data_IF_998242301103
#
_entry.id   IF_998242301103
#
_cell.length_a   1.000
_cell.length_b   1.000
_cell.length_c   1.000
_cell.angle_alpha   90.00
_cell.angle_beta   90.00
_cell.angle_gamma   90.00
#
_symmetry.space_group_name_H-M   'P 1'
#
loop_
_entity.id
_entity.type
_entity.pdbx_description
1 polymer ?
#
# COMPACT_ATOMS: atom_id res chain seq x y z
N UNK A 1 -9.20 -16.30 18.80
CA UNK A 1 -10.41 -15.62 19.92
C UNK A 1 -10.21 -13.93 19.77
N UNK A 2 -10.58 -13.48 18.44
CA UNK A 2 -10.57 -11.97 18.26
C UNK A 2 -11.35 -11.13 19.43
N UNK A 3 -10.53 -10.10 20.22
CA UNK A 3 -10.97 -9.27 20.66
C UNK A 3 -12.14 -8.11 19.82
N UNK A 4 -13.23 -8.66 19.85
CA UNK A 4 -13.85 -7.64 19.02
C UNK A 4 -13.98 -6.31 20.02
N UNK A 5 -13.25 -5.29 19.31
CA UNK A 5 -13.20 -3.95 20.08
C UNK A 5 -13.77 -3.10 20.32
N UNK A 6 -14.53 -2.90 21.35
CA UNK A 6 -15.43 -2.09 21.68
C UNK A 6 -15.16 -0.63 21.22
N UNK A 7 -15.93 -0.81 20.30
CA UNK A 7 -15.62 0.25 19.36
C UNK A 7 -16.39 1.47 20.00
N UNK A 8 -16.55 2.49 20.41
CA UNK A 8 -17.32 3.85 20.87
C UNK A 8 -17.60 5.04 19.71
N UNK A 9 -18.85 5.09 19.92
CA UNK A 9 -19.11 6.82 18.95
C UNK A 9 -19.01 7.74 19.73
N UNK A 10 -18.64 8.92 19.40
CA UNK A 10 -18.81 10.30 19.90
C UNK A 10 -20.35 10.53 20.32
N UNK A 11 -20.47 10.92 21.52
CA UNK A 11 -22.14 11.01 21.79
C UNK A 11 -22.72 12.37 21.30
N UNK A 12 -23.46 13.20 20.71
CA UNK A 12 -24.32 14.69 20.41
C UNK A 12 -23.50 15.67 22.08
N UNK A 13 -22.96 16.69 21.98
CA UNK A 13 -22.64 17.50 22.30
C UNK A 13 -24.06 18.17 22.38
N UNK A 14 -24.25 19.16 21.80
CA UNK A 14 -24.89 20.48 20.50
C UNK A 14 -26.51 19.26 20.55
N UNK A 15 -27.18 20.59 21.18
CA UNK A 15 -28.91 19.96 21.13
C UNK A 15 -29.75 20.61 20.58
N UNK A 16 -30.91 19.83 19.48
CA UNK A 16 -31.65 21.06 19.50
C UNK A 16 -31.13 21.93 18.08
N UNK A 17 -31.84 23.24 18.26
CA UNK A 17 -31.41 24.06 17.61
C UNK A 17 -30.01 24.36 16.67
N UNK A 18 -29.55 24.73 17.85
CA UNK A 18 -27.50 24.38 17.97
C UNK A 18 -27.19 23.63 16.96
N UNK A 19 -27.68 22.29 17.45
CA UNK A 19 -27.23 21.02 16.68
C UNK A 19 -27.52 21.10 15.07
N UNK A 20 -28.96 21.83 14.79
CA UNK A 20 -29.51 21.95 13.58
C UNK A 20 -28.85 23.06 12.72
N UNK A 21 -28.62 23.85 13.12
CA UNK A 21 -27.43 24.98 12.67
C UNK A 21 -26.37 24.83 12.61
N UNK A 22 -25.99 24.17 13.03
CA UNK A 22 -24.48 23.49 12.83
C UNK A 22 -24.56 22.65 11.30
N UNK A 23 -25.27 22.02 11.59
CA UNK A 23 -25.57 20.66 10.23
C UNK A 23 -26.16 21.68 8.95
N UNK A 24 -26.54 22.55 8.91
CA UNK A 24 -27.16 23.71 7.81
C UNK A 24 -25.84 24.48 7.37
N UNK A 25 -24.99 24.34 8.48
CA UNK A 25 -23.76 25.50 7.98
C UNK A 25 -22.72 24.63 7.17
N UNK A 26 -22.90 23.07 7.81
CA UNK A 26 -21.75 21.95 7.45
C UNK A 26 -22.60 21.90 5.76
N UNK A 27 -23.53 22.22 5.31
CA UNK A 27 -24.17 22.15 3.76
C UNK A 27 -23.20 23.18 2.92
N UNK A 28 -21.67 22.74 2.94
CA UNK A 28 -21.06 22.90 1.98
C UNK A 28 -20.40 22.43 0.48
N UNK A 29 -20.43 22.81 -0.40
CA UNK A 29 -19.94 22.10 -1.65
C UNK A 29 -18.83 21.32 -1.31
N UNK A 30 -18.41 20.24 -1.07
CA UNK A 30 -17.35 19.05 -0.80
C UNK A 30 -16.43 19.10 -1.95
N UNK A 31 -16.29 20.05 -3.25
CA UNK A 31 -15.23 20.48 -4.28
C UNK A 31 -14.70 21.79 -3.44
N UNK A 32 -15.29 22.27 -2.95
CA UNK A 32 -14.37 23.65 -2.22
C UNK A 32 -13.25 23.21 -1.28
N UNK A 33 -12.12 23.94 -1.74
CA UNK A 33 -10.95 23.95 -0.81
C UNK A 33 -10.92 24.14 0.63
N UNK A 34 -11.56 25.04 1.00
CA UNK A 34 -11.67 25.07 2.14
C UNK A 34 -13.10 24.56 3.12
N UNK A 35 -13.45 24.03 2.21
CA UNK A 35 -14.90 23.09 2.80
C UNK A 35 -14.40 21.69 4.16
N UNK A 36 -13.10 21.35 3.92
CA UNK A 36 -12.17 20.69 5.09
C UNK A 36 -11.97 21.29 6.30
N UNK A 37 -11.51 22.61 5.82
CA UNK A 37 -11.63 23.70 7.60
C UNK A 37 -12.70 24.19 7.93
N UNK A 38 -13.44 24.71 7.20
CA UNK A 38 -14.95 24.53 7.17
C UNK A 38 -15.48 23.30 8.30
N UNK A 39 -15.77 22.40 7.67
CA UNK A 39 -16.17 21.05 8.25
C UNK A 39 -15.92 20.64 9.47
N UNK A 40 -14.68 20.37 9.21
CA UNK A 40 -13.37 20.15 10.95
C UNK A 40 -13.85 21.06 12.04
N UNK A 41 -14.04 22.63 11.42
CA UNK A 41 -14.47 24.08 12.70
C UNK A 41 -15.24 23.55 13.46
N UNK A 42 -16.55 23.06 12.46
CA UNK A 42 -17.11 23.63 13.20
C UNK A 42 -17.47 21.40 13.85
N UNK A 43 -17.01 20.27 13.14
CA UNK A 43 -17.13 18.90 14.45
C UNK A 43 -16.00 19.57 15.01
N UNK A 44 -15.26 20.12 15.27
CA UNK A 44 -14.62 20.28 16.83
C UNK A 44 -15.78 20.75 18.40
N UNK A 45 -16.85 21.29 17.20
CA UNK A 45 -17.37 21.85 18.48
C UNK A 45 -18.90 20.67 18.88
N UNK A 46 -18.79 19.78 18.21
CA UNK A 46 -19.83 18.63 18.52
C UNK A 46 -19.07 17.79 17.12
N UNK A 47 -18.01 16.44 17.24
CA UNK A 47 -17.78 15.64 16.14
C UNK A 47 -18.70 14.69 16.23
N UNK A 48 -20.22 14.34 16.61
CA UNK A 48 -21.04 13.22 16.44
C UNK A 48 -22.18 13.64 14.83
N UNK A 49 -21.44 15.07 14.68
CA UNK A 49 -22.05 15.74 13.60
C UNK A 49 -22.00 14.86 12.40
N UNK A 50 -20.38 14.38 12.41
CA UNK A 50 -20.08 13.89 11.33
C UNK A 50 -20.34 12.52 11.18
N UNK A 51 -21.51 11.81 12.23
CA UNK A 51 -22.22 10.26 11.63
C UNK A 51 -23.02 10.70 11.54
N UNK A 52 -23.93 11.90 11.00
CA UNK A 52 -25.15 11.97 10.38
C UNK A 52 -25.04 12.32 9.04
N UNK A 53 -26.38 11.43 9.02
CA UNK A 53 -26.35 11.24 6.95
C UNK A 53 -26.03 12.86 6.08
N UNK A 54 -25.66 12.30 5.27
CA UNK A 54 -25.14 13.73 4.56
C UNK A 54 -27.04 13.67 4.05
N UNK A 55 -27.20 14.78 3.62
CA UNK A 55 -28.38 15.29 2.98
C UNK A 55 -28.45 15.54 1.64
N UNK A 56 -27.42 15.33 1.10
CA UNK A 56 -26.66 15.64 -0.05
C UNK A 56 -27.16 14.02 -1.23
N UNK A 57 -27.97 14.43 -1.75
CA UNK A 57 -28.85 13.05 -2.39
C UNK A 57 -28.12 13.04 -4.28
N UNK A 58 -26.66 13.40 -3.90
CA UNK A 58 -25.97 14.05 -5.27
C UNK A 58 -24.86 12.95 -5.74
N UNK A 59 -24.67 11.76 -4.41
CA UNK A 59 -23.62 10.78 -4.34
C UNK A 59 -24.24 9.45 -3.97
N UNK A 60 -24.48 8.62 -4.54
CA UNK A 60 -25.13 7.24 -4.27
C UNK A 60 -23.75 6.17 -2.96
N UNK A 61 -23.03 7.13 -2.48
CA UNK A 61 -22.29 6.60 -2.34
C UNK A 61 -21.27 6.51 -0.75
N UNK A 62 -21.82 7.89 0.04
CA UNK A 62 -21.71 8.06 1.27
C UNK A 62 -22.68 8.44 2.06
N UNK A 63 -22.53 7.39 3.30
CA UNK A 63 -23.85 7.61 4.27
C UNK A 63 -24.18 8.63 4.82
N UNK A 64 -22.67 9.43 5.27
CA UNK A 64 -22.46 9.93 6.24
C UNK A 64 -21.39 11.02 6.06
N UNK A 65 -21.58 12.18 6.74
CA UNK A 65 -20.81 13.05 6.29
C UNK A 65 -19.01 12.98 6.63
N UNK A 66 -19.09 11.23 7.38
CA UNK A 66 -17.75 11.24 7.74
C UNK A 66 -17.45 10.32 6.27
N UNK A 67 -18.19 9.59 5.77
CA UNK A 67 -18.15 8.97 4.68
C UNK A 67 -18.02 9.99 3.03
N UNK A 68 -18.23 11.27 3.45
CA UNK A 68 -18.08 12.48 2.24
C UNK A 68 -16.29 12.59 2.79
N UNK A 69 -16.09 12.71 3.87
CA UNK A 69 -14.69 13.29 3.97
C UNK A 69 -13.99 12.36 3.61
N UNK A 70 -13.81 11.53 4.05
CA UNK A 70 -12.91 10.42 3.75
C UNK A 70 -12.81 10.27 1.92
N UNK A 71 -14.16 10.36 1.31
CA UNK A 71 -14.10 10.51 -0.27
C UNK A 71 -13.76 11.42 -0.80
N UNK A 72 -13.83 12.74 -0.20
CA UNK A 72 -13.12 14.24 -0.67
C UNK A 72 -11.39 13.97 0.17
N UNK A 73 -11.20 13.23 0.67
CA UNK A 73 -9.49 13.07 1.35
C UNK A 73 -9.46 14.39 1.81
N UNK A 74 -10.54 14.79 2.98
CA UNK A 74 -10.68 15.76 3.67
C UNK A 74 -9.99 15.13 5.35
N UNK A 75 -8.67 15.49 5.17
CA UNK A 75 -7.86 15.06 6.32
C UNK A 75 -7.82 15.58 7.95
N UNK A 76 -7.93 17.06 7.61
CA UNK A 76 -9.10 17.57 8.96
C UNK A 76 -9.88 17.26 9.66
N UNK A 77 -10.99 17.37 8.60
CA UNK A 77 -12.12 16.61 9.28
C UNK A 77 -12.53 14.99 9.73
N UNK A 78 -11.56 14.39 8.67
CA UNK A 78 -11.35 13.43 9.51
C UNK A 78 -10.41 12.65 10.85
N UNK A 79 -9.60 14.01 11.09
CA UNK A 79 -8.48 14.08 11.96
C UNK A 79 -9.28 14.47 13.48
N UNK A 80 -10.59 15.25 13.07
CA UNK A 80 -11.10 15.20 14.31
C UNK A 80 -12.37 14.40 14.80
N UNK A 81 -12.89 13.38 13.56
CA UNK A 81 -13.45 12.24 14.28
C UNK A 81 -12.37 11.42 14.87
N UNK A 82 -11.06 10.97 14.36
CA UNK A 82 -10.28 10.32 15.05
C UNK A 82 -9.87 10.88 16.45
N UNK A 83 -9.61 12.00 16.58
CA UNK A 83 -9.17 12.41 17.80
C UNK A 83 -10.54 12.48 18.94
N UNK A 84 -11.82 12.70 18.46
CA UNK A 84 -13.06 12.42 19.22
C UNK A 84 -13.46 11.01 19.67
N UNK A 85 -12.12 9.86 19.14
CA UNK A 85 -12.35 8.43 20.18
C UNK A 85 -13.21 7.27 18.68
N UNK A 86 -13.63 8.37 17.61
CA UNK A 86 -13.93 7.32 16.57
C UNK A 86 -13.13 5.97 16.07
N UNK A 87 -12.82 5.11 16.21
CA UNK A 87 -11.91 3.64 15.79
C UNK A 87 -11.81 4.16 14.07
N UNK A 88 -10.24 3.77 13.72
CA UNK A 88 -10.10 3.92 12.46
C UNK A 88 -10.94 2.89 11.20
N UNK A 89 -10.90 1.64 12.23
CA UNK A 89 -11.67 0.12 12.27
C UNK A 89 -12.73 0.07 12.69
N UNK A 90 -13.49 1.17 12.80
CA UNK A 90 -15.07 0.53 12.95
C UNK A 90 -15.89 0.61 12.04
N UNK A 91 -16.52 -0.44 11.68
CA UNK A 91 -17.02 -0.51 10.37
C UNK A 91 -18.26 0.34 10.27
N UNK A 92 -18.99 1.02 11.53
CA UNK A 92 -20.00 1.16 11.64
C UNK A 92 -19.44 3.12 11.30
N UNK A 93 -18.94 3.53 11.68
CA UNK A 93 -18.19 4.73 11.09
C UNK A 93 -17.81 5.04 9.73
N UNK A 94 -17.45 3.83 9.09
CA UNK A 94 -16.94 4.07 7.84
C UNK A 94 -17.63 2.97 6.97
N UNK A 95 -18.90 3.77 6.41
CA UNK A 95 -19.67 2.76 5.25
C UNK A 95 -20.02 3.35 3.80
N UNK A 96 -19.01 2.59 3.42
CA UNK A 96 -19.08 2.71 1.77
C UNK A 96 -20.47 1.91 1.37
N UNK A 97 -21.05 2.70 0.65
CA UNK A 97 -22.52 1.88 -0.23
C UNK A 97 -21.70 2.02 -1.31
N UNK A 98 -22.02 0.67 -1.70
CA UNK A 98 -22.01 0.01 -3.53
C UNK A 98 -23.18 0.44 -4.08
N UNK A 99 -22.60 1.29 -5.15
CA UNK A 99 -23.58 1.07 -6.57
C UNK A 99 -24.55 0.43 -6.52
N UNK A 100 -25.66 0.09 -6.19
CA UNK A 100 -26.82 -1.21 -7.03
C UNK A 100 -27.72 -2.11 -5.72
N UNK A 101 -27.10 -1.52 -4.61
CA UNK A 101 -27.84 -1.94 -3.23
C UNK A 101 -27.45 -2.96 -2.69
N UNK A 102 -26.15 -3.85 -3.35
CA UNK A 102 -25.87 -4.85 -2.83
C UNK A 102 -25.43 -4.60 -1.32
N UNK A 103 -25.29 -5.62 -0.56
CA UNK A 103 -24.85 -5.02 1.42
C UNK A 103 -23.70 -4.34 1.53
N UNK A 104 -23.93 -3.45 2.06
CA UNK A 104 -23.17 -2.15 2.43
C UNK A 104 -21.49 -3.15 2.65
N UNK A 105 -20.72 -2.81 2.21
CA UNK A 105 -19.62 -3.72 2.22
C UNK A 105 -18.80 -2.40 3.49
N UNK A 106 -19.03 -2.83 5.09
CA UNK A 106 -18.29 -2.61 6.06
C UNK A 106 -16.88 -2.34 5.84
N UNK A 107 -16.10 -1.35 5.74
CA UNK A 107 -14.85 -0.61 5.38
C UNK A 107 -14.13 -0.30 6.37
N UNK A 108 -13.11 -0.32 6.75
CA UNK A 108 -12.16 0.44 7.50
C UNK A 108 -11.65 1.42 6.69
N UNK A 109 -11.44 2.42 7.36
CA UNK A 109 -10.69 3.76 6.88
C UNK A 109 -9.41 3.05 5.88
N UNK A 110 -8.62 2.44 6.27
CA UNK A 110 -7.41 1.72 5.41
C UNK A 110 -8.06 1.24 4.19
N UNK A 111 -8.99 0.63 4.40
CA UNK A 111 -9.53 -0.03 3.55
C UNK A 111 -10.20 0.51 2.33
N UNK A 112 -10.61 2.11 2.72
CA UNK A 112 -11.69 2.96 2.54
C UNK A 112 -11.78 2.66 0.76
N UNK A 113 -12.68 2.31 -0.05
CA UNK A 113 -13.08 2.05 -1.57
C UNK A 113 -13.81 2.74 -1.82
N UNK A 114 -14.62 3.57 -2.47
CA UNK A 114 -15.43 3.86 -3.13
C UNK A 114 -15.43 3.34 -4.38
N UNK A 115 -16.58 2.34 -4.71
CA UNK A 115 -17.29 2.08 -5.82
C UNK A 115 -18.14 2.42 -7.07
N UNK A 116 -16.71 3.89 -7.33
CA UNK A 116 -16.68 4.08 -8.21
C UNK A 116 -15.65 3.69 -9.50
N UNK A 117 -15.41 3.87 -10.97
CA UNK A 117 -14.57 2.73 -12.21
C UNK A 117 -13.26 3.13 -11.78
N UNK A 118 -13.09 4.00 -10.71
CA UNK A 118 -11.47 4.40 -10.13
C UNK A 118 -11.20 4.12 -8.42
N UNK A 119 -11.69 2.96 -8.46
CA UNK A 119 -11.69 2.39 -6.73
C UNK A 119 -9.98 2.90 -6.15
N UNK A 120 -10.64 4.52 -5.48
CA UNK A 120 -9.84 4.65 -4.52
C UNK A 120 -9.65 4.62 -3.34
N UNK A 121 -8.12 4.32 -3.37
CA UNK A 121 -7.78 4.09 -1.42
C UNK A 121 -7.00 5.40 -0.69
N UNK A 122 -7.43 5.21 0.06
CA UNK A 122 -6.43 6.67 0.39
C UNK A 122 -5.35 7.19 0.02
N UNK A 123 -5.41 8.58 0.01
CA UNK A 123 -3.69 8.84 0.05
C UNK A 123 -3.08 9.01 1.70
N UNK A 124 -2.04 9.05 0.90
CA UNK A 124 -0.95 8.76 2.27
C UNK A 124 -1.11 9.54 3.33
N UNK A 125 -1.85 11.03 3.45
CA UNK A 125 -1.61 11.87 4.48
C UNK A 125 -3.23 11.34 5.41
N UNK A 126 -4.03 10.77 4.88
CA UNK A 126 -5.27 10.16 5.37
C UNK A 126 -4.98 8.46 5.82
N UNK A 127 -3.72 7.67 4.95
CA UNK A 127 -3.38 6.61 5.74
C UNK A 127 -2.39 6.96 7.17
N UNK A 128 -1.60 7.72 6.73
CA UNK A 128 -0.90 7.82 8.07
C UNK A 128 -1.32 8.44 9.25
N UNK A 129 -2.39 9.26 9.28
CA UNK A 129 -3.10 10.10 10.47
C UNK A 129 -4.14 8.38 10.59
N UNK A 130 -4.83 7.38 9.80
CA UNK A 130 -5.45 6.57 10.45
C UNK A 130 -4.56 5.24 11.14
N UNK A 131 -3.35 5.00 10.34
CA UNK A 131 -2.05 4.19 11.43
C UNK A 131 -1.86 4.48 12.55
N UNK A 132 -1.55 6.20 12.88
CA UNK A 132 -1.37 7.13 14.07
C UNK A 132 -2.42 6.59 14.83
N UNK A 133 -3.58 6.58 14.59
CA UNK A 133 -4.89 6.71 15.15
C UNK A 133 -5.23 4.98 15.80
N UNK A 134 -3.88 4.24 14.91
CA UNK A 134 -4.25 2.63 16.17
C UNK A 134 -4.46 1.97 14.86
N UNK A 135 -5.05 2.44 13.54
CA UNK A 135 -5.53 1.23 12.07
C UNK A 135 -4.49 0.11 12.11
N UNK A 136 -5.30 -1.27 11.83
CA UNK A 136 -4.56 -2.20 12.02
C UNK A 136 -3.88 -2.39 10.41
N UNK A 137 -3.02 -2.43 10.34
CA UNK A 137 -2.26 -2.76 8.70
C UNK A 137 -2.51 -4.41 8.33
N UNK A 138 -2.53 -4.99 9.05
CA UNK A 138 -3.17 -6.60 8.53
C UNK A 138 -4.66 -6.71 8.56
N UNK A 139 -5.66 -6.14 8.94
CA UNK A 139 -6.87 -5.81 8.86
C UNK A 139 -7.84 -6.82 8.22
N UNK A 140 -8.09 -7.90 8.78
CA UNK A 140 -8.56 -9.18 8.09
C UNK A 140 -10.03 -8.01 6.95
N UNK A 141 -10.01 -7.85 5.99
CA UNK A 141 -10.73 -7.52 4.63
C UNK A 141 -11.30 -9.08 4.71
N UNK A 142 -12.36 -9.44 4.96
CA UNK A 142 -13.23 -10.46 4.58
C UNK A 142 -13.55 -10.15 2.92
N UNK A 143 -12.38 -10.65 1.87
CA UNK A 143 -12.76 -10.78 1.01
C UNK A 143 -13.88 -11.10 0.52
N UNK A 144 -15.10 -10.93 0.13
CA UNK A 144 -16.96 -10.90 -0.54
C UNK A 144 -17.25 -12.23 -0.47
N UNK A 145 -15.63 -13.04 -1.10
CA UNK A 145 -16.00 -14.95 -1.70
C UNK A 145 -15.02 -15.60 -1.56
N UNK A 146 -14.13 -15.17 -1.01
CA UNK A 146 -12.80 -15.83 -0.03
C UNK A 146 -12.23 -16.50 0.87
N UNK A 147 -12.12 -15.70 1.89
CA UNK A 147 -12.53 -16.28 3.18
C UNK A 147 -11.35 -15.79 3.59
N UNK A 148 -10.08 -15.52 2.85
CA UNK A 148 -8.89 -15.09 3.07
C UNK A 148 -7.98 -13.37 3.34
N UNK A 149 -6.91 -13.61 4.41
CA UNK A 149 -6.61 -12.63 4.95
C UNK A 149 -5.68 -11.90 3.43
N UNK A 150 -6.17 -11.02 3.04
CA UNK A 150 -5.03 -9.94 2.58
C UNK A 150 -4.46 -8.96 3.45
N UNK A 151 -3.19 -9.00 3.28
CA UNK A 151 -2.77 -7.74 3.98
C UNK A 151 -3.32 -6.35 3.42
N UNK A 152 -3.26 -5.16 3.86
CA UNK A 152 -3.85 -4.09 3.11
C UNK A 152 -2.49 -3.64 2.63
N UNK A 153 -0.85 -4.33 2.78
CA UNK A 153 0.17 -3.77 1.99
C UNK A 153 0.07 -4.70 0.60
N UNK A 154 -0.44 -5.55 0.63
CA UNK A 154 -0.68 -6.62 -0.61
C UNK A 154 -1.51 -5.72 -1.24
N UNK A 155 -2.89 -5.65 -0.98
CA UNK A 155 -3.93 -4.90 -1.63
C UNK A 155 -3.83 -3.96 -2.85
N UNK A 156 -2.70 -2.84 -1.77
CA UNK A 156 -2.14 -1.72 -2.20
C UNK A 156 -0.98 -1.97 -3.82
N UNK A 157 -0.76 -3.04 -3.38
CA UNK A 157 0.69 -3.28 -4.74
C UNK A 157 -0.46 -3.77 -5.52
N UNK A 158 -1.35 -5.00 -5.20
CA UNK A 158 -2.64 -5.35 -6.80
C UNK A 158 -3.05 -3.82 -7.45
N UNK A 159 -2.98 -2.87 -6.67
CA UNK A 159 -3.76 -2.08 -7.53
C UNK A 159 -2.46 -1.52 -8.50
N UNK A 160 -1.20 -1.44 -8.42
CA UNK A 160 -0.94 -0.98 -9.23
C UNK A 160 -0.44 -2.07 -10.44
N UNK A 161 -0.88 -2.84 -10.29
CA UNK A 161 -1.00 -3.77 -11.73
C UNK A 161 -2.12 -3.22 -12.59
N UNK A 162 -3.17 -2.56 -12.30
CA UNK A 162 -4.38 -2.41 -12.87
C UNK A 162 -4.40 -0.98 -13.46
N UNK A 163 -3.12 -0.10 -13.12
CA UNK A 163 -2.49 1.30 -13.43
C UNK A 163 -2.63 1.08 -15.23
N UNK A 164 -3.18 1.10 -15.79
CA UNK A 164 -3.64 1.17 -16.92
C UNK A 164 -3.72 2.19 -18.09
N UNK A 165 -4.15 3.75 -17.09
CA UNK A 165 -4.60 4.76 -18.08
C UNK A 165 -3.31 5.87 -17.44
N UNK A 166 -3.58 7.16 -18.05
CA UNK A 166 -2.95 8.20 -17.67
C UNK A 166 -3.07 8.89 -16.04
N UNK A 167 -4.70 8.71 -15.64
CA UNK A 167 -5.31 9.03 -14.33
C UNK A 167 -4.40 7.95 -13.25
N UNK A 168 -3.96 6.84 -13.85
CA UNK A 168 -3.61 6.19 -12.91
C UNK A 168 -2.30 6.08 -12.57
N UNK A 169 -0.60 6.41 -13.62
CA UNK A 169 0.19 7.18 -13.71
C UNK A 169 0.24 8.30 -12.74
N UNK A 170 -0.29 9.53 -12.59
CA UNK A 170 -0.14 10.42 -11.73
C UNK A 170 -0.60 9.78 -10.50
N UNK A 171 -0.99 8.97 -10.03
CA UNK A 171 -1.41 8.57 -8.65
C UNK A 171 0.08 7.29 -8.07
N UNK A 172 0.56 7.09 -8.68
CA UNK A 172 1.76 5.76 -8.04
C UNK A 172 2.72 6.78 -7.77
N UNK A 173 2.60 7.53 -7.50
CA UNK A 173 4.10 7.85 -6.38
C UNK A 173 2.99 8.03 -4.55
N UNK A 174 1.95 8.67 -4.89
CA UNK A 174 1.17 8.43 -3.65
C UNK A 174 0.70 6.84 -3.48
N UNK A 175 0.15 5.72 -3.84
CA UNK A 175 0.50 4.80 -4.39
C UNK A 175 1.75 3.94 -3.19
N UNK A 176 2.85 4.40 -3.63
CA UNK A 176 4.10 3.46 -3.57
C UNK A 176 4.58 4.46 -1.67
N UNK A 177 4.05 5.07 -1.57
CA UNK A 177 3.79 5.93 -0.53
C UNK A 177 2.91 5.18 0.44
N UNK A 178 2.07 5.03 0.16
CA UNK A 178 0.77 4.45 1.08
C UNK A 178 1.80 2.95 1.10
N UNK A 179 2.31 2.16 0.43
CA UNK A 179 3.03 0.71 0.61
C UNK A 179 4.08 0.91 1.68
N UNK A 180 4.98 1.99 1.50
CA UNK A 180 6.03 2.34 2.19
C UNK A 180 5.32 2.68 3.61
N UNK A 181 4.01 3.34 3.94
CA UNK A 181 3.67 3.52 5.43
C UNK A 181 3.23 2.04 5.86
N UNK A 182 2.69 1.65 5.31
CA UNK A 182 1.84 0.09 5.59
C UNK A 182 3.20 -0.85 5.84
N UNK A 183 4.42 -0.85 4.85
CA UNK A 183 5.68 -1.67 5.51
C UNK A 183 5.91 -1.34 6.79
N UNK A 184 6.25 -0.30 7.16
CA UNK A 184 6.55 0.49 8.00
C UNK A 184 5.76 0.60 9.68
N UNK A 185 4.29 -0.23 8.88
CA UNK A 185 3.41 -0.52 10.36
C UNK A 185 3.91 -1.69 10.40
N UNK A 186 4.62 -2.51 10.01
CA UNK A 186 5.17 -3.80 10.37
C UNK A 186 4.10 -4.91 10.01
N UNK A 187 3.33 -4.95 8.78
CA UNK A 187 1.98 -6.08 9.02
C UNK A 187 2.86 -7.44 9.18
N UNK A 188 2.33 -8.18 9.84
CA UNK A 188 2.11 -9.73 10.27
C UNK A 188 2.72 -10.19 8.86
N UNK A 189 1.72 -10.22 7.77
CA UNK A 189 1.83 -10.79 6.82
C UNK A 189 2.34 -10.64 5.43
N UNK A 190 3.32 -10.45 4.84
CA UNK A 190 3.84 -9.67 3.34
C UNK A 190 3.56 -10.42 2.39
N UNK A 191 4.08 -11.82 2.64
CA UNK A 191 3.72 -12.70 1.48
C UNK A 191 2.51 -13.82 1.83
N UNK A 192 1.99 -14.53 1.14
CA UNK A 192 0.94 -15.11 1.68
C UNK A 192 1.41 -16.52 2.26
N UNK A 193 1.04 -17.02 3.52
CA UNK A 193 1.05 -18.44 4.16
C UNK A 193 0.52 -19.58 3.46
N UNK A 194 -1.04 -19.17 2.32
CA UNK A 194 -1.01 -20.25 1.65
C UNK A 194 -1.32 -20.73 0.54
N UNK A 195 -1.14 -21.54 -0.23
CA UNK A 195 -1.55 -21.17 -2.49
C UNK A 195 -2.92 -21.47 -2.43
N UNK A 196 -3.61 -20.34 -2.97
CA UNK A 196 -5.10 -20.96 -3.34
C UNK A 196 -4.84 -19.84 -4.64
N UNK A 197 -6.54 -20.52 -5.70
CA UNK A 197 -6.46 -19.90 -6.74
C UNK A 197 -6.69 -17.93 -7.17
N UNK A 198 -6.21 -17.93 -8.04
CA UNK A 198 -6.06 -16.17 -8.36
C UNK A 198 -5.11 -15.50 -7.67
N UNK A 199 -4.60 -14.31 -8.71
CA UNK A 199 -3.45 -13.53 -8.65
C UNK A 199 -3.35 -13.20 -6.88
N UNK A 200 -3.76 -13.35 -6.01
CA UNK A 200 -3.31 -13.46 -4.35
C UNK A 200 -2.29 -14.46 -4.13
N UNK A 201 -1.75 -15.41 -5.48
CA UNK A 201 -0.51 -16.33 -5.04
C UNK A 201 1.05 -15.47 -5.46
N UNK A 202 0.62 -14.24 -5.70
CA UNK A 202 2.11 -13.77 -5.66
C UNK A 202 2.59 -13.58 -4.66
N UNK A 203 3.67 -13.93 -4.90
CA UNK A 203 4.99 -13.01 -3.64
C UNK A 203 4.92 -11.42 -4.01
N UNK A 204 4.96 -10.63 -2.51
CA UNK A 204 4.37 -9.41 -2.96
C UNK A 204 5.40 -8.84 -3.48
N UNK A 205 7.11 -8.96 -3.97
CA UNK A 205 7.65 -8.15 -4.67
C UNK A 205 7.79 -8.37 -6.72
N UNK A 206 6.61 -9.59 -6.76
CA UNK A 206 6.15 -9.89 -8.11
C UNK A 206 4.98 -9.09 -8.29
N UNK A 207 4.12 -8.89 -7.33
CA UNK A 207 2.96 -7.78 -7.16
C UNK A 207 3.27 -6.48 -7.43
N UNK A 208 3.96 -6.62 -6.35
CA UNK A 208 4.46 -4.88 -7.01
C UNK A 208 5.28 -4.80 -7.93
N UNK A 209 5.97 -5.30 -8.73
CA UNK A 209 6.69 -5.56 -10.11
C UNK A 209 6.45 -5.73 -11.08
N UNK A 210 4.68 -6.13 -10.72
CA UNK A 210 3.75 -6.17 -12.35
C UNK A 210 3.14 -5.12 -12.75
N UNK A 211 3.41 -3.87 -12.12
CA UNK A 211 2.87 -2.80 -11.80
C UNK A 211 2.97 -2.00 -13.70
N UNK A 212 2.05 -2.13 -14.45
CA UNK A 212 2.04 -1.51 -16.09
C UNK A 212 3.06 -0.14 -16.28
N UNK A 213 3.39 0.45 -14.92
CA UNK A 213 4.05 1.40 -15.32
C UNK A 213 5.38 1.52 -15.63
N UNK A 214 5.99 0.12 -14.88
CA UNK A 214 7.40 -0.65 -15.12
C UNK A 214 7.27 -1.15 -16.37
N UNK A 215 6.58 -1.64 -17.22
CA UNK A 215 6.12 -2.19 -18.49
C UNK A 215 6.40 -1.45 -19.51
N UNK A 216 5.78 0.31 -19.52
CA UNK A 216 5.90 0.83 -20.30
C UNK A 216 6.92 2.10 -20.91
N UNK A 217 7.67 2.12 -19.22
CA UNK A 217 8.62 2.67 -19.31
C UNK A 217 10.48 1.93 -18.46
N UNK A 218 11.02 1.16 -19.46
CA UNK A 218 11.95 0.01 -19.40
C UNK A 218 13.11 1.08 -19.20
N UNK A 219 13.61 1.41 -17.46
CA UNK A 219 14.84 1.98 -17.57
C UNK A 219 15.15 1.88 -15.88
N UNK A 220 16.36 1.08 -16.10
CA UNK A 220 16.81 0.90 -14.25
C UNK A 220 17.19 1.80 -13.64
N UNK A 221 17.95 2.86 -14.33
CA UNK A 221 18.15 4.61 -13.98
C UNK A 221 17.07 5.50 -13.92
N UNK A 222 15.56 4.97 -14.32
CA UNK A 222 14.52 5.79 -14.09
C UNK A 222 14.38 6.14 -12.57
N UNK A 223 13.84 7.54 -12.14
CA UNK A 223 13.47 7.77 -11.40
C UNK A 223 11.98 6.95 -10.55
N UNK A 224 11.42 6.42 -11.05
CA UNK A 224 10.52 5.36 -11.23
C UNK A 224 10.91 3.60 -10.48
N UNK A 225 12.05 3.27 -11.67
CA UNK A 225 12.88 2.28 -10.80
C UNK A 225 13.41 2.24 -9.56
N UNK A 226 14.10 3.62 -9.03
CA UNK A 226 15.06 4.09 -8.01
C UNK A 226 13.51 3.80 -6.72
N UNK A 227 12.20 4.57 -7.06
CA UNK A 227 11.83 4.70 -6.25
C UNK A 227 10.75 2.80 -5.76
N UNK A 228 10.32 1.95 -7.02
CA UNK A 228 10.49 0.50 -6.85
C UNK A 228 11.33 -0.50 -6.14
N UNK A 229 12.71 0.04 -6.64
CA UNK A 229 13.98 -0.76 -5.57
C UNK A 229 13.65 0.03 -4.18
N UNK A 230 13.23 0.89 -4.52
CA UNK A 230 13.63 1.50 -2.41
C UNK A 230 12.40 0.70 -1.74
N UNK A 231 11.48 0.87 -2.37
CA UNK A 231 9.92 -0.25 -1.61
C UNK A 231 10.62 -1.84 -1.62
N UNK A 232 11.01 -2.28 -2.33
CA UNK A 232 11.36 -3.54 -2.66
C UNK A 232 12.21 -3.58 -1.63
N UNK A 233 13.44 -2.85 -1.37
CA UNK A 233 14.39 -2.87 -0.29
C UNK A 233 13.98 -3.06 1.14
N UNK A 234 13.15 -1.99 1.35
CA UNK A 234 12.46 -2.21 2.37
C UNK A 234 11.57 -3.02 2.37
N UNK A 235 10.63 -3.76 1.71
CA UNK A 235 9.66 -5.30 1.88
C UNK A 235 10.63 -6.29 2.22
N UNK A 236 11.76 -6.27 1.37
CA UNK A 236 13.06 -7.13 1.96
C UNK A 236 13.15 -7.70 3.75
N UNK A 237 13.57 -5.74 4.05
CA UNK A 237 13.94 -5.14 5.35
C UNK A 237 12.63 -6.13 6.54
N UNK A 238 11.59 -5.49 5.63
CA UNK A 238 10.11 -6.30 6.85
C UNK A 238 9.95 -8.05 6.34
N UNK A 239 10.93 -8.93 5.67
CA UNK A 239 10.60 -10.26 5.83
C UNK A 239 10.02 -10.71 4.29
N UNK A 240 9.29 -9.75 2.89
CA UNK A 240 9.42 -10.09 2.35
C UNK A 240 10.15 -10.89 1.25
N UNK A 241 9.70 -12.28 0.95
CA UNK A 241 11.03 -13.61 0.12
C UNK A 241 11.22 -12.95 -0.89
N UNK A 242 12.52 -12.63 -0.83
CA UNK A 242 12.74 -12.24 -2.54
C UNK A 242 12.46 -13.48 -3.37
N UNK A 243 12.92 -14.92 -3.18
CA UNK A 243 12.91 -16.28 -3.41
C UNK A 243 11.34 -17.10 -3.84
N UNK A 244 10.66 -16.27 -3.08
CA UNK A 244 9.30 -16.34 -3.61
C UNK A 244 8.83 -16.85 -4.76
N UNK A 245 8.74 -18.66 -4.51
CA UNK A 245 8.17 -19.72 -5.66
C UNK A 245 6.88 -19.05 -6.12
N UNK A 246 6.46 -18.75 -7.48
CA UNK A 246 4.58 -18.94 -8.15
C UNK A 246 4.33 -19.85 -8.09
N UNK A 247 3.04 -20.58 -7.48
CA UNK A 247 3.02 -21.61 -6.96
C UNK A 247 3.03 -22.51 -8.47
N UNK A 248 1.65 -21.90 -9.42
CA UNK A 248 1.41 -22.52 -10.86
C UNK A 248 2.19 -22.29 -11.38
N UNK A 249 3.33 -21.53 -11.81
CA UNK A 249 4.42 -21.67 -12.66
C UNK A 249 5.45 -22.71 -11.80
N UNK A 250 5.59 -22.66 -10.98
CA UNK A 250 7.20 -23.21 -10.23
C UNK A 250 8.34 -22.62 -10.48
N UNK A 251 8.38 -21.31 -10.48
CA UNK A 251 9.26 -20.38 -11.01
C UNK A 251 9.14 -19.36 -9.80
N UNK A 252 11.01 -18.71 -9.27
CA UNK A 252 11.30 -17.53 -8.64
C UNK A 252 10.71 -16.40 -9.37
N UNK A 253 9.95 -15.48 -8.86
CA UNK A 253 9.18 -14.46 -8.87
C UNK A 253 10.32 -13.50 -9.89
N UNK A 254 11.43 -13.73 -9.30
CA UNK A 254 12.05 -12.33 -10.11
C UNK A 254 12.02 -12.94 -11.69
N UNK A 255 12.26 -14.55 -12.49
CA UNK A 255 11.88 -15.22 -13.56
C UNK A 255 10.56 -15.60 -14.21
N UNK A 256 9.81 -15.22 -13.17
CA UNK A 256 8.04 -15.00 -13.70
C UNK A 256 8.30 -13.59 -14.55
N UNK A 257 8.60 -12.75 -13.32
CA UNK A 257 8.62 -11.33 -14.09
C UNK A 257 9.30 -11.39 -15.29
N UNK A 258 10.27 -11.75 -15.10
CA UNK A 258 11.15 -11.72 -16.49
C UNK A 258 10.10 -12.12 -17.68
N UNK A 259 9.65 -13.34 -17.60
CA UNK A 259 8.58 -14.39 -18.79
C UNK A 259 7.72 -13.66 -19.18
N UNK A 260 6.90 -12.58 -17.61
CA UNK A 260 5.24 -12.13 -17.91
C UNK A 260 6.04 -10.52 -18.55
N UNK A 261 7.02 -10.44 -18.88
CA UNK A 261 7.36 -9.37 -19.89
C UNK A 261 7.95 -8.13 -18.62
N UNK A 262 7.93 -7.75 -17.74
CA UNK A 262 8.27 -7.30 -16.62
C UNK A 262 9.72 -7.47 -16.23
N UNK A 263 10.82 -6.88 -17.48
CA UNK A 263 12.22 -6.77 -16.97
C UNK A 263 13.14 -5.96 -16.34
N UNK A 264 12.08 -4.97 -15.75
CA UNK A 264 12.88 -3.99 -14.92
C UNK A 264 12.63 -4.23 -13.77
N UNK A 265 12.01 -4.56 -13.27
CA UNK A 265 11.35 -5.40 -11.74
C UNK A 265 12.33 -6.48 -11.73
N UNK A 266 11.95 -7.42 -12.50
CA UNK A 266 13.08 -8.72 -12.32
C UNK A 266 14.45 -8.29 -12.30
N UNK A 267 14.94 -7.50 -13.31
CA UNK A 267 16.50 -7.03 -13.07
C UNK A 267 16.82 -6.16 -11.57
N UNK A 268 15.80 -5.46 -11.14
CA UNK A 268 15.94 -4.95 -9.99
C UNK A 268 16.17 -6.24 -8.36
N UNK A 269 15.39 -7.15 -8.53
CA UNK A 269 15.00 -8.20 -7.65
C UNK A 269 16.70 -9.31 -8.04
N UNK A 270 17.24 -9.41 -9.12
CA UNK A 270 18.34 -10.15 -9.50
C UNK A 270 19.46 -8.97 -8.84
N UNK A 271 19.73 -7.91 -9.36
CA UNK A 271 20.75 -6.54 -8.68
C UNK A 271 20.60 -7.15 -6.57
N UNK A 272 19.47 -7.32 -6.20
CA UNK A 272 19.12 -7.51 -4.78
C UNK A 272 19.25 -8.59 -4.49
N UNK A 273 19.67 -9.84 -5.63
CA UNK A 273 20.19 -11.05 -4.85
C UNK A 273 19.30 -12.17 -5.76
N UNK A 274 18.51 -11.90 -6.42
CA UNK A 274 17.56 -12.99 -6.65
C UNK A 274 18.74 -14.34 -7.47
N UNK A 275 19.32 -13.90 -8.19
CA UNK A 275 19.68 -14.77 -9.11
C UNK A 275 20.88 -15.97 -8.70
N UNK A 276 20.89 -15.75 -7.41
CA UNK A 276 22.16 -17.18 -6.92
C UNK A 276 21.40 -18.29 -6.06
N UNK A 277 19.50 -18.16 -5.58
CA UNK A 277 18.97 -18.79 -5.11
C UNK A 277 17.73 -19.81 -5.97
N UNK A 278 18.23 -18.85 -7.19
CA UNK A 278 17.54 -20.41 -8.22
C UNK A 278 17.67 -21.75 -8.30
N UNK A 279 16.68 -22.40 -7.82
CA UNK A 279 17.12 -23.74 -8.26
C UNK A 279 16.08 -24.10 -9.52
N UNK A 280 16.46 -24.35 -10.38
CA UNK A 280 16.11 -24.49 -11.89
C UNK A 280 16.21 -26.21 -12.08
N UNK A 281 16.17 -26.41 -13.02
CA UNK A 281 15.77 -28.09 -14.00
C UNK A 281 17.67 -27.67 -14.20
N UNK A 282 18.13 -28.73 -14.08
CA UNK A 282 19.35 -29.24 -15.13
C UNK A 282 19.08 -28.94 -16.08
N UNK A 283 20.08 -27.68 -16.95
CA UNK A 283 20.08 -27.26 -17.60
C UNK A 283 19.39 -26.34 -18.34
N UNK A 284 18.38 -25.68 -17.66
CA UNK A 284 17.67 -24.34 -17.74
C UNK A 284 19.10 -23.12 -17.74
N UNK A 285 18.69 -22.71 -18.32
CA UNK A 285 20.01 -21.03 -18.73
C UNK A 285 18.85 -20.03 -17.66
N UNK A 286 19.11 -19.33 -16.65
CA UNK A 286 18.11 -18.46 -16.18
C UNK A 286 18.12 -17.07 -17.32
N UNK A 287 19.18 -16.70 -18.08
CA UNK A 287 19.10 -15.96 -19.27
C UNK A 287 17.80 -15.73 -20.27
N UNK A 288 17.44 -17.48 -20.43
CA UNK A 288 16.51 -17.98 -21.11
C UNK A 288 15.05 -17.20 -21.17
N UNK A 289 15.02 -16.84 -20.40
CA UNK A 289 13.84 -16.14 -19.86
C UNK A 289 13.68 -15.10 -19.94
N UNK A 290 14.85 -13.90 -20.76
CA UNK A 290 14.87 -12.45 -20.78
C UNK A 290 14.94 -12.31 -22.51
N UNK A 291 14.32 -11.53 -23.13
CA UNK A 291 14.68 -10.94 -24.18
C UNK A 291 14.59 -9.84 -24.33
N UNK A 292 15.53 -9.47 -25.40
CA UNK A 292 15.77 -7.89 -25.60
C UNK A 292 16.58 -7.47 -25.32
N UNK A 293 15.70 -5.89 -24.25
CA UNK A 293 15.96 -4.88 -23.98
C UNK A 293 16.46 -5.55 -21.94
N UNK A 294 15.56 -6.61 -22.13
CA UNK A 294 15.34 -7.64 -20.85
C UNK A 294 16.52 -8.71 -20.40
N UNK A 295 17.22 -8.68 -21.30
CA UNK A 295 18.25 -9.61 -21.04
C UNK A 295 19.65 -8.86 -20.89
N UNK A 296 19.23 -7.54 -21.36
CA UNK A 296 20.58 -6.12 -21.23
C UNK A 296 20.16 -5.52 -19.65
N UNK A 297 18.66 -5.68 -19.17
CA UNK A 297 18.70 -5.33 -18.15
C UNK A 297 18.79 -6.39 -16.92
N UNK A 298 18.93 -7.44 -16.99
CA UNK A 298 19.47 -8.98 -16.51
C UNK A 298 21.18 -8.48 -16.40
N UNK A 299 21.98 -8.60 -17.16
CA UNK A 299 23.30 -8.86 -17.35
C UNK A 299 23.66 -7.81 -16.51
N UNK A 300 23.21 -6.14 -16.76
CA UNK A 300 23.21 -4.95 -15.89
C UNK A 300 23.28 -5.28 -14.43
N UNK A 301 22.13 -5.99 -13.96
CA UNK A 301 21.59 -5.56 -12.83
C UNK A 301 22.82 -6.99 -11.95
N UNK A 302 23.35 -7.70 -12.99
CA UNK A 302 24.56 -9.19 -12.17
C UNK A 302 25.50 -8.49 -12.26
N UNK A 303 26.17 -7.17 -13.33
CA UNK A 303 27.61 -6.36 -12.98
C UNK A 303 27.33 -5.98 -11.78
N UNK A 304 26.43 -4.71 -11.61
CA UNK A 304 26.05 -4.01 -10.80
C UNK A 304 26.09 -4.60 -9.22
N UNK A 305 25.42 -6.02 -9.16
CA UNK A 305 25.69 -6.81 -7.70
C UNK A 305 26.90 -7.15 -7.75
N UNK A 306 27.66 -7.78 -8.76
CA UNK A 306 29.25 -8.45 -8.57
C UNK A 306 30.13 -7.08 -8.27
N UNK A 307 29.85 -5.62 -8.39
CA UNK A 307 30.42 -5.06 -7.93
C UNK A 307 30.43 -4.37 -6.36
N UNK A 308 29.24 -4.33 -6.29
CA UNK A 308 28.45 -4.20 -5.00
C UNK A 308 29.21 -5.00 -3.93
N UNK A 309 29.33 -6.76 -5.04
CA UNK A 309 30.00 -7.35 -3.44
C UNK A 309 31.43 -6.96 -3.44
N UNK A 310 32.17 -6.85 -4.52
CA UNK A 310 33.68 -6.46 -4.45
C UNK A 310 33.74 -5.08 -3.40
N UNK A 311 33.31 -4.22 -4.30
CA UNK A 311 33.28 -2.47 -3.07
C UNK A 311 32.95 -3.48 -1.42
N UNK A 312 32.23 -4.00 -0.94
CA UNK A 312 31.74 -4.36 -0.12
C UNK A 312 32.82 -5.32 0.74
N UNK A 313 33.42 -5.98 -0.07
CA UNK A 313 34.49 -7.13 0.47
C UNK A 313 35.97 -5.82 0.87
N UNK A 314 36.35 -4.97 -0.16
CA UNK A 314 37.36 -3.79 0.03
C UNK A 314 36.90 -3.04 1.12
N UNK A 315 35.82 -2.38 1.51
CA UNK A 315 35.98 -2.05 2.67
C UNK A 315 35.83 -2.56 3.95
N UNK A 316 35.08 -3.91 4.16
CA UNK A 316 35.56 -5.14 5.00
C UNK A 316 36.98 -5.04 5.42
N UNK A 317 37.67 -5.35 3.94
CA UNK A 317 39.28 -5.40 4.61
C UNK A 317 39.75 -4.23 5.20
N UNK A 318 39.53 -3.36 4.50
CA UNK A 318 40.25 -1.65 5.02
C UNK A 318 40.01 -1.58 6.60
N UNK A 319 38.38 -1.61 7.20
CA UNK A 319 37.73 -1.84 8.22
C UNK A 319 38.58 -2.68 9.27
N UNK A 320 38.87 -3.89 8.98
CA UNK A 320 39.90 -4.96 9.79
C UNK A 320 41.25 -4.32 9.52
N UNK A 321 41.84 -3.90 8.27
CA UNK A 321 43.47 -3.37 8.48
C UNK A 321 43.07 -2.36 9.59
N UNK A 322 41.90 -1.10 9.88
CA UNK A 322 42.23 -0.24 10.41
C UNK A 322 42.00 -0.71 12.05
N UNK A 323 40.71 -1.90 12.45
CA UNK A 323 40.65 -2.29 13.78
C UNK A 323 42.35 -2.72 13.82
N UNK A 324 42.69 -3.81 13.05
CA UNK A 324 44.21 -4.19 13.58
C UNK A 324 44.98 -2.85 13.83
N UNK A 325 45.56 -1.55 13.14
CA UNK A 325 46.16 -0.62 13.35
C UNK A 325 46.04 0.68 14.94
N UNK A 326 44.89 0.36 15.28
CA UNK A 326 44.66 0.47 16.55
C UNK A 326 44.56 0.06 17.71
N UNK A 327 44.77 -1.32 17.67
CA UNK A 327 45.16 -2.67 18.69
C UNK A 327 46.81 -2.59 18.75
N UNK A 328 47.97 -2.68 17.64
CA UNK A 328 48.83 -2.41 17.64
C UNK A 328 49.40 -0.68 18.25
N UNK A 329 48.81 0.47 18.11
CA UNK A 329 49.22 1.61 18.91
C UNK A 329 48.43 1.47 20.30
N UNK A 330 48.32 0.91 21.15
CA UNK A 330 47.76 0.82 22.59
C UNK A 330 48.52 -0.24 23.19
N UNK A 331 49.74 -1.19 22.83
CA UNK A 331 50.66 -1.39 23.32
C UNK A 331 51.86 -0.77 23.22
#
# INVERSE_FOLDING_TARGET
MERQADFTLPQPILTGDERAKELSLMRVEFKDPEADRLIAARARRDPSLLLESSDRHTSYLAGTRLDEAVYFDYVETVQVALEAGVHPDDPRAFQATLLGGGQVGQQRLIAYRVSTMEGRFPRPRMLELALKHGADPDGDIEAFESGRSNSHVRRYATDLHDFNGSLALARLPDTLECIRLLLNANPRCIDPDEAGSNREWYGFLALLGSASALKSRPSLTSDLAKQFRSVAVLALAKGASLNYVVPDEGLPQALWLARAGWPTMSAILVELGAADSWKLEPGVNPESFFSGEGLAFYREALMRRRLQHEVGKAADIAGQAARSCRRGARL
#
